data_IF_234458387814
#
_entry.id   IF_234458387814
#
_cell.length_a   1.000
_cell.length_b   1.000
_cell.length_c   1.000
_cell.angle_alpha   90.00
_cell.angle_beta   90.00
_cell.angle_gamma   90.00
#
_symmetry.space_group_name_H-M   'P 1'
#
loop_
_entity.id
_entity.type
_entity.pdbx_description
1 polymer ?
#
# COMPACT_ATOMS: atom_id res chain seq x y z
N UNK A 1 -26.54 -10.78 -20.89
CA UNK A 1 -25.50 -9.51 -21.52
C UNK A 1 -24.96 -10.01 -22.41
N UNK A 2 -24.01 -10.80 -22.05
CA UNK A 2 -22.54 -10.95 -22.97
C UNK A 2 -23.34 -12.10 -24.73
N UNK A 3 -24.30 -12.59 -24.50
CA UNK A 3 -24.62 -13.00 -25.49
C UNK A 3 -25.25 -12.61 -26.16
N UNK A 4 -26.34 -11.37 -26.01
CA UNK A 4 -26.79 -10.47 -26.56
C UNK A 4 -25.93 -9.39 -27.50
N UNK A 5 -25.23 -8.40 -26.43
CA UNK A 5 -24.21 -7.86 -27.15
C UNK A 5 -23.25 -8.44 -27.99
N UNK A 6 -22.69 -9.78 -28.43
CA UNK A 6 -22.08 -10.50 -29.26
C UNK A 6 -23.02 -10.54 -30.64
N UNK A 7 -23.87 -10.68 -30.59
CA UNK A 7 -25.24 -11.00 -31.42
C UNK A 7 -25.67 -10.34 -32.20
N UNK A 8 -25.74 -8.93 -31.30
CA UNK A 8 -26.02 -7.29 -32.15
C UNK A 8 -24.81 -6.70 -32.75
N UNK A 9 -23.39 -6.96 -31.94
CA UNK A 9 -22.35 -5.78 -32.81
C UNK A 9 -21.31 -6.40 -33.03
N UNK A 10 -21.35 -8.06 -33.09
CA UNK A 10 -20.86 -9.18 -33.84
C UNK A 10 -19.13 -9.37 -33.17
N UNK A 11 -18.99 -8.20 -32.17
CA UNK A 11 -17.92 -7.96 -31.48
C UNK A 11 -17.82 -8.55 -29.84
N UNK A 12 -16.76 -9.35 -28.80
CA UNK A 12 -16.72 -9.49 -27.79
C UNK A 12 -16.51 -8.14 -27.19
N UNK A 13 -17.87 -8.02 -26.37
CA UNK A 13 -18.07 -6.67 -25.17
C UNK A 13 -16.65 -6.28 -24.38
N UNK A 14 -15.90 -7.34 -24.40
CA UNK A 14 -14.63 -7.22 -23.35
C UNK A 14 -13.63 -8.31 -23.60
N UNK A 15 -12.32 -8.21 -22.91
CA UNK A 15 -11.35 -9.03 -23.49
C UNK A 15 -11.42 -9.98 -22.30
N UNK A 16 -11.70 -9.41 -20.96
CA UNK A 16 -11.57 -10.32 -19.54
C UNK A 16 -12.66 -9.95 -18.93
N UNK A 17 -12.97 -10.97 -18.36
CA UNK A 17 -14.26 -10.66 -16.86
C UNK A 17 -13.56 -11.47 -15.74
N UNK A 18 -14.01 -10.44 -14.89
CA UNK A 18 -13.71 -11.06 -13.72
C UNK A 18 -14.87 -11.18 -12.73
N UNK A 19 -14.83 -12.15 -11.90
CA UNK A 19 -15.99 -13.14 -11.51
C UNK A 19 -16.09 -13.17 -9.69
N UNK A 20 -16.34 -12.51 -9.10
CA UNK A 20 -16.37 -12.80 -7.84
C UNK A 20 -17.24 -13.86 -6.80
N UNK A 21 -16.58 -14.53 -6.16
CA UNK A 21 -17.23 -15.09 -5.04
C UNK A 21 -18.51 -14.32 -4.40
N UNK A 22 -19.04 -15.06 -3.48
CA UNK A 22 -20.39 -14.59 -2.78
C UNK A 22 -19.37 -14.31 -0.55
N UNK A 23 -19.85 -13.54 -0.69
CA UNK A 23 -19.62 -13.17 1.06
C UNK A 23 -20.57 -13.92 1.59
N UNK A 24 -19.56 -14.93 2.85
CA UNK A 24 -20.39 -15.59 3.75
C UNK A 24 -20.19 -14.66 5.21
N UNK A 25 -21.18 -14.59 5.68
CA UNK A 25 -20.96 -14.13 6.91
C UNK A 25 -19.90 -15.28 8.17
N UNK A 26 -20.12 -14.36 9.62
CA UNK A 26 -19.01 -14.96 10.40
C UNK A 26 -19.59 -16.38 11.07
N UNK A 27 -21.09 -16.83 10.75
CA UNK A 27 -21.10 -17.86 10.87
C UNK A 27 -21.01 -18.90 9.67
N UNK A 28 -20.16 -18.94 8.57
CA UNK A 28 -20.00 -19.57 7.99
C UNK A 28 -21.07 -19.50 6.82
N UNK A 29 -21.89 -19.08 6.82
CA UNK A 29 -23.07 -19.15 6.22
C UNK A 29 -23.38 -18.01 5.11
N UNK A 30 -23.98 -18.26 3.72
CA UNK A 30 -24.24 -16.85 3.08
C UNK A 30 -25.02 -16.23 3.32
N UNK A 31 -24.66 -14.66 3.47
CA UNK A 31 -25.01 -13.48 4.05
C UNK A 31 -26.79 -13.68 3.19
N UNK A 32 -27.91 -13.33 4.57
CA UNK A 32 -29.36 -13.59 4.09
C UNK A 32 -29.67 -12.66 5.55
N UNK A 33 -30.70 -11.79 5.07
CA UNK A 33 -31.47 -11.23 5.57
C UNK A 33 -32.20 -11.89 6.75
N UNK A 34 -33.35 -13.10 6.39
CA UNK A 34 -34.10 -14.10 6.73
C UNK A 34 -33.04 -15.07 7.89
N UNK A 35 -31.60 -14.90 7.74
CA UNK A 35 -30.31 -15.67 8.62
C UNK A 35 -29.98 -14.72 9.80
N UNK A 36 -30.77 -13.71 9.83
CA UNK A 36 -29.83 -12.35 10.13
C UNK A 36 -27.90 -12.13 11.14
N UNK A 37 -27.45 -13.07 9.81
CA UNK A 37 -26.06 -12.84 9.72
C UNK A 37 -25.51 -11.93 8.56
N UNK A 38 -26.62 -10.79 8.10
CA UNK A 38 -25.87 -9.52 7.09
C UNK A 38 -25.47 -8.56 7.99
N UNK A 39 -24.50 -8.17 7.56
CA UNK A 39 -23.59 -7.21 7.88
C UNK A 39 -23.86 -5.72 6.61
N UNK A 40 -24.14 -5.10 7.54
CA UNK A 40 -24.33 -3.27 6.88
C UNK A 40 -22.86 -3.02 6.48
N UNK A 41 -22.55 -2.59 5.25
CA UNK A 41 -21.58 -1.57 4.53
C UNK A 41 -21.25 -0.66 5.96
N UNK A 42 -22.67 0.06 6.01
CA UNK A 42 -22.80 1.36 6.83
C UNK A 42 -22.16 1.02 8.15
N UNK A 43 -22.79 0.27 8.80
CA UNK A 43 -21.77 -0.39 10.25
C UNK A 43 -21.01 -0.30 9.96
N UNK A 44 -20.08 -1.08 9.53
CA UNK A 44 -18.52 -1.25 9.63
C UNK A 44 -18.11 0.12 9.46
N UNK A 45 -18.43 1.12 8.44
CA UNK A 45 -18.22 2.41 7.81
C UNK A 45 -18.12 3.17 9.06
N UNK A 46 -19.00 3.11 9.91
CA UNK A 46 -19.54 4.29 11.08
C UNK A 46 -18.55 3.87 12.32
N UNK A 47 -18.31 2.71 12.16
CA UNK A 47 -17.64 2.23 13.07
C UNK A 47 -15.96 2.24 13.23
N UNK A 48 -15.56 1.80 12.15
CA UNK A 48 -14.14 2.16 11.77
C UNK A 48 -13.30 2.73 10.23
N UNK A 49 -14.20 2.77 9.22
CA UNK A 49 -13.71 3.87 8.39
C UNK A 49 -14.54 2.86 6.77
N UNK A 50 -14.75 3.23 5.44
CA UNK A 50 -14.50 3.12 4.73
C UNK A 50 -13.38 2.02 4.35
N UNK A 51 -12.32 2.58 4.04
CA UNK A 51 -10.79 2.27 3.56
C UNK A 51 -10.36 0.66 4.99
N UNK A 52 -11.10 0.67 6.46
CA UNK A 52 -10.68 -0.16 6.94
C UNK A 52 -11.47 -1.34 6.43
N UNK A 53 -12.72 -1.48 5.70
CA UNK A 53 -13.93 -2.32 5.33
C UNK A 53 -13.46 -2.60 3.75
N UNK A 54 -12.74 -2.01 3.08
CA UNK A 54 -12.28 -2.15 1.72
C UNK A 54 -11.17 -3.75 1.73
N UNK A 55 -10.53 -2.95 3.10
CA UNK A 55 -9.04 -3.86 2.98
C UNK A 55 -9.67 -5.09 3.59
N UNK A 56 -10.28 -5.17 4.66
CA UNK A 56 -10.40 -6.54 4.85
C UNK A 56 -11.41 -7.19 3.56
N UNK A 57 -12.48 -6.67 2.73
CA UNK A 57 -12.88 -7.28 1.67
C UNK A 57 -11.85 -7.77 0.71
N UNK A 58 -10.63 -7.12 0.47
CA UNK A 58 -9.53 -7.60 -0.36
C UNK A 58 -8.78 -8.47 -0.09
N UNK A 59 -8.90 -8.64 1.44
CA UNK A 59 -7.72 -9.90 1.96
C UNK A 59 -8.61 -10.85 1.87
N UNK A 60 -9.74 -10.75 1.78
CA UNK A 60 -10.61 -11.84 2.64
C UNK A 60 -10.64 -13.12 1.26
N UNK A 61 -10.05 -12.91 0.07
CA UNK A 61 -10.18 -13.78 -0.81
C UNK A 61 -9.38 -13.23 -2.21
N UNK A 62 -9.07 -14.70 -3.01
CA UNK A 62 -8.89 -14.31 -4.60
C UNK A 62 -9.79 -14.39 -5.55
N UNK A 63 -10.19 -13.19 -6.23
CA UNK A 63 -11.40 -13.05 -7.48
C UNK A 63 -11.63 -14.75 -7.59
N UNK A 64 -12.84 -15.23 -7.68
CA UNK A 64 -13.64 -16.61 -7.81
C UNK A 64 -13.67 -17.43 -6.81
N UNK A 65 -13.50 -17.12 -5.80
CA UNK A 65 -12.98 -17.49 -4.28
C UNK A 65 -14.20 -16.99 -3.73
N UNK A 66 -15.14 -17.38 -2.93
CA UNK A 66 -16.17 -17.14 -1.66
C UNK A 66 -15.27 -16.30 -0.22
N UNK A 67 -15.41 -15.66 -0.30
CA UNK A 67 -15.03 -15.00 0.88
C UNK A 67 -15.72 -15.03 2.28
N UNK A 68 -15.49 -15.51 3.78
CA UNK A 68 -15.53 -15.53 4.90
C UNK A 68 -14.95 -13.66 5.36
N UNK A 69 -16.95 -13.09 5.40
CA UNK A 69 -16.66 -11.94 6.21
C UNK A 69 -16.06 -12.22 8.03
N UNK A 70 -14.57 -11.33 8.12
CA UNK A 70 -14.57 -11.42 9.76
C UNK A 70 -14.53 -9.90 10.45
N UNK A 71 -15.56 -10.17 11.20
CA UNK A 71 -15.23 -8.54 12.07
C UNK A 71 -13.23 -8.54 11.98
N UNK A 72 -12.56 -9.26 12.77
CA UNK A 72 -11.30 -9.30 13.51
C UNK A 72 -10.50 -8.90 12.34
N UNK A 73 -10.54 -9.59 11.04
CA UNK A 73 -10.04 -8.34 10.08
C UNK A 73 -10.09 -7.21 9.62
N UNK A 74 -11.40 -6.37 9.59
CA UNK A 74 -11.57 -5.11 9.99
C UNK A 74 -11.09 -4.75 10.94
N UNK A 75 -10.89 -4.97 11.94
CA UNK A 75 -10.30 -4.35 13.28
C UNK A 75 -8.83 -4.59 12.78
N UNK A 76 -7.92 -5.15 12.11
CA UNK A 76 -7.18 -5.36 11.78
C UNK A 76 -6.33 -4.37 11.02
N UNK A 77 -7.33 -4.49 10.27
CA UNK A 77 -7.08 -3.03 8.98
C UNK A 77 -7.53 -1.54 9.48
N UNK A 78 -7.73 -1.87 10.48
CA UNK A 78 -7.94 -0.37 10.75
C UNK A 78 -6.87 -0.19 12.14
N UNK A 79 -6.43 -1.07 12.89
CA UNK A 79 -4.78 -0.85 13.17
C UNK A 79 -4.17 -0.55 12.14
N UNK A 80 -3.79 -1.36 11.22
CA UNK A 80 -2.91 -0.97 10.23
C UNK A 80 -3.13 0.65 9.80
N UNK A 81 -4.06 1.03 9.07
CA UNK A 81 -4.54 2.49 8.83
C UNK A 81 -3.89 3.39 9.69
N UNK A 82 -3.63 3.08 11.36
CA UNK A 82 -3.73 3.75 12.41
C UNK A 82 -1.90 3.73 12.02
N UNK A 83 -1.73 2.53 12.10
CA UNK A 83 -0.04 2.91 11.70
C UNK A 83 0.46 3.59 10.66
N UNK A 84 -0.11 3.47 9.57
CA UNK A 84 0.03 3.56 8.22
C UNK A 84 0.26 5.48 8.69
N UNK A 85 -0.84 6.14 9.02
CA UNK A 85 -0.92 7.62 9.55
C UNK A 85 0.06 8.09 10.56
N UNK A 86 0.15 7.16 11.36
CA UNK A 86 1.37 7.47 12.67
C UNK A 86 2.36 7.51 11.65
N UNK A 87 3.19 6.65 10.85
CA UNK A 87 4.00 6.70 10.08
C UNK A 87 4.57 8.02 9.29
N UNK A 88 3.70 8.63 8.46
CA UNK A 88 3.47 9.35 7.63
C UNK A 88 3.68 10.64 8.51
N UNK A 89 2.69 10.91 9.26
CA UNK A 89 2.53 12.17 10.24
C UNK A 89 3.97 12.01 11.03
N UNK A 90 4.82 11.06 10.88
CA UNK A 90 6.05 11.40 12.38
C UNK A 90 7.35 11.68 10.68
N UNK A 91 6.97 11.09 9.58
CA UNK A 91 7.70 11.38 8.60
C UNK A 91 7.85 13.06 8.49
N UNK A 92 6.55 13.63 7.56
CA UNK A 92 5.89 14.93 7.74
C UNK A 92 6.62 15.97 8.30
N UNK A 93 6.58 15.83 9.54
CA UNK A 93 7.18 16.82 10.34
C UNK A 93 8.58 16.71 10.74
N UNK A 94 9.31 15.80 9.76
CA UNK A 94 10.71 16.02 8.71
C UNK A 94 11.20 16.62 7.71
N UNK A 95 10.06 16.82 7.11
CA UNK A 95 9.83 16.80 5.90
C UNK A 95 10.07 19.05 5.51
N UNK A 96 10.91 19.28 5.37
CA UNK A 96 10.87 20.66 4.97
C UNK A 96 10.14 21.14 3.50
N UNK A 97 9.78 21.91 3.59
CA UNK A 97 8.99 22.05 1.66
C UNK A 97 9.70 22.14 0.50
N UNK A 98 11.17 21.95 0.63
CA UNK A 98 12.14 21.56 0.03
C UNK A 98 12.21 20.72 0.41
N UNK A 99 12.20 19.30 -0.81
CA UNK A 99 13.20 17.89 -0.63
C UNK A 99 14.58 18.85 -0.86
N UNK A 100 15.58 17.93 -0.17
CA UNK A 100 16.96 18.37 -0.46
C UNK A 100 16.79 18.04 -1.64
N UNK A 101 17.59 18.96 -2.39
CA UNK A 101 18.49 18.99 -3.76
C UNK A 101 19.62 17.89 -3.36
N UNK A 102 19.04 16.80 -4.11
CA UNK A 102 20.07 15.80 -4.14
C UNK A 102 20.92 16.14 -5.10
N UNK A 103 22.00 16.87 -5.21
CA UNK A 103 23.06 17.01 -5.30
C UNK A 103 24.56 15.81 -4.67
N UNK A 104 24.18 14.78 -5.39
CA UNK A 104 25.20 13.35 -4.47
C UNK A 104 24.83 13.07 -2.70
N UNK A 105 23.92 12.38 -3.17
CA UNK A 105 23.11 12.31 -1.72
C UNK A 105 23.87 11.10 -1.08
N UNK A 106 24.27 11.35 0.01
CA UNK A 106 25.00 10.20 0.90
C UNK A 106 24.06 9.08 1.32
N UNK A 107 23.94 8.30 0.71
CA UNK A 107 23.18 7.24 1.26
C UNK A 107 24.45 6.18 1.29
N UNK A 108 23.45 5.66 3.11
CA UNK A 108 24.30 4.57 3.48
C UNK A 108 23.91 3.49 3.08
N UNK A 109 24.02 2.23 3.77
CA UNK A 109 23.10 0.64 3.33
C UNK A 109 22.00 0.78 3.55
N UNK A 110 21.49 1.11 4.81
CA UNK A 110 19.94 1.35 5.17
C UNK A 110 19.31 1.76 4.08
N UNK A 111 19.70 2.98 3.34
CA UNK A 111 19.01 3.56 2.65
C UNK A 111 18.85 2.65 0.87
N UNK A 112 20.01 1.99 0.47
CA UNK A 112 20.26 1.02 -0.35
C UNK A 112 19.34 0.10 -0.13
N UNK A 113 19.32 -0.74 1.40
CA UNK A 113 18.64 -1.87 1.48
C UNK A 113 16.89 -1.85 1.35
N UNK A 114 16.70 -0.70 1.89
CA UNK A 114 15.20 0.00 1.57
C UNK A 114 14.77 0.10 -0.01
N UNK A 115 15.35 0.80 -0.41
CA UNK A 115 15.61 1.12 -2.22
C UNK A 115 15.47 -0.52 -2.83
N UNK A 116 16.08 -1.53 -2.74
CA UNK A 116 16.36 -3.01 -2.95
C UNK A 116 15.05 -3.55 -3.09
N UNK A 117 14.74 -3.31 -1.39
CA UNK A 117 13.22 -4.04 -0.74
C UNK A 117 12.29 -3.40 -1.56
N UNK A 118 11.77 -2.09 -1.71
CA UNK A 118 10.88 -1.17 -2.41
C UNK A 118 10.92 -1.73 -4.15
N UNK A 119 11.52 -1.92 -4.71
CA UNK A 119 11.88 -2.01 -5.85
C UNK A 119 11.29 -3.72 -6.73
N UNK A 120 11.93 -4.77 -5.52
CA UNK A 120 10.96 -6.01 -5.35
C UNK A 120 9.41 -5.88 -5.18
N UNK A 121 9.28 -4.70 -4.16
CA UNK A 121 7.86 -4.85 -3.47
C UNK A 121 7.15 -4.11 -4.92
N UNK A 122 7.66 -3.02 -5.79
CA UNK A 122 6.95 -2.52 -6.86
C UNK A 122 6.40 -3.27 -8.40
N UNK A 123 7.48 -4.38 -8.53
CA UNK A 123 8.03 -5.40 -9.22
C UNK A 123 6.52 -6.51 -9.16
N UNK A 124 6.49 -6.78 -7.93
CA UNK A 124 6.08 -8.13 -7.64
C UNK A 124 4.12 -7.44 -7.28
N UNK A 125 4.10 -6.13 -6.81
CA UNK A 125 2.93 -5.68 -6.33
C UNK A 125 1.81 -5.67 -7.74
N UNK A 126 2.91 -4.86 -8.75
CA UNK A 126 2.48 -4.46 -10.30
C UNK A 126 2.08 -5.78 -10.84
N UNK A 127 2.70 -7.22 -10.88
CA UNK A 127 2.29 -8.20 -11.01
C UNK A 127 1.12 -8.84 -10.42
N UNK A 128 0.89 -8.79 -9.56
CA UNK A 128 -0.30 -9.69 -8.85
C UNK A 128 -1.42 -8.34 -8.94
N UNK A 129 -1.34 -7.15 -9.01
CA UNK A 129 -2.41 -6.40 -9.58
C UNK A 129 -2.73 -6.57 -11.21
N UNK A 130 -1.88 -6.73 -12.40
CA UNK A 130 -1.58 -7.15 -13.64
C UNK A 130 -2.65 -8.49 -13.72
N UNK A 131 -2.39 -9.18 -12.15
CA UNK A 131 -3.20 -11.03 -12.69
C UNK A 131 -3.92 -10.73 -11.67
N UNK A 132 -4.78 -9.44 -11.10
CA UNK A 132 -6.19 -10.08 -10.25
C UNK A 132 -5.93 -10.44 -8.88
N UNK A 133 -4.42 -10.23 -8.39
CA UNK A 133 -4.48 -11.02 -7.12
C UNK A 133 -4.12 -10.03 -6.30
N UNK A 134 -5.73 -9.38 -5.97
CA UNK A 134 -5.56 -8.40 -5.08
C UNK A 134 -5.58 -8.31 -3.49
N UNK A 135 -5.20 -9.78 -2.88
CA UNK A 135 -5.10 -9.96 -1.71
C UNK A 135 -3.36 -9.71 -1.41
N UNK A 136 -2.99 -10.92 -2.60
CA UNK A 136 -1.23 -10.69 -2.37
C UNK A 136 -1.16 -9.41 -2.64
N UNK A 137 -1.38 -8.64 -3.47
CA UNK A 137 -0.70 -7.37 -3.38
C UNK A 137 -0.88 -6.34 -2.52
N UNK A 138 -2.30 -6.94 -1.97
CA UNK A 138 -2.50 -5.72 -0.03
C UNK A 138 -1.47 -6.28 1.09
N UNK A 139 -1.49 -8.32 0.70
CA UNK A 139 -0.45 -8.46 2.26
C UNK A 139 0.92 -8.05 1.84
N UNK A 140 1.93 -8.11 0.68
CA UNK A 140 3.13 -7.43 0.35
C UNK A 140 3.40 -5.85 0.64
N UNK A 141 1.99 -5.15 0.69
CA UNK A 141 2.04 -4.14 0.81
C UNK A 141 2.49 -3.09 2.38
N UNK A 142 1.41 -4.79 2.90
CA UNK A 142 1.03 -4.48 4.28
C UNK A 142 2.29 -4.80 5.44
N UNK A 143 2.96 -5.95 5.47
CA UNK A 143 4.09 -6.55 5.39
C UNK A 143 4.91 -5.60 5.24
N UNK A 144 5.51 -4.99 3.98
CA UNK A 144 6.50 -3.93 4.09
C UNK A 144 6.19 -3.33 4.63
N UNK A 145 5.02 -2.61 4.75
CA UNK A 145 5.03 -1.10 5.55
C UNK A 145 5.13 -1.31 7.35
N UNK A 146 4.36 -2.68 7.52
CA UNK A 146 4.92 -3.38 8.95
C UNK A 146 6.43 -3.16 9.25
N UNK A 147 6.71 -4.40 9.00
CA UNK A 147 8.41 -4.98 9.17
C UNK A 147 9.38 -4.17 8.27
N UNK A 148 9.36 -4.19 7.53
CA UNK A 148 10.56 -3.39 6.52
C UNK A 148 11.14 -1.86 6.89
N UNK A 149 9.83 -1.26 6.61
CA UNK A 149 9.62 0.58 6.61
C UNK A 149 9.29 0.65 8.32
N UNK A 150 8.31 0.44 9.36
CA UNK A 150 8.41 0.49 10.20
C UNK A 150 8.94 0.07 11.69
N UNK A 151 9.14 -1.20 11.01
CA UNK A 151 9.99 -2.05 12.21
C UNK A 151 11.74 -1.68 12.19
N UNK A 152 12.01 -1.63 10.83
CA UNK A 152 13.29 -1.93 10.80
C UNK A 152 13.88 -0.17 10.14
N UNK A 153 13.63 0.00 9.22
CA UNK A 153 13.89 1.01 8.49
C UNK A 153 14.25 2.66 9.45
N UNK A 154 12.76 2.61 10.00
CA UNK A 154 12.61 3.96 10.45
C UNK A 154 13.52 3.84 12.00
N UNK A 155 13.35 2.67 12.64
CA UNK A 155 14.30 2.46 13.88
C UNK A 155 15.89 2.70 13.47
N UNK A 156 16.04 2.04 12.53
CA UNK A 156 17.87 2.76 11.96
C UNK A 156 18.46 4.00 11.89
N UNK A 157 17.44 4.34 10.96
CA UNK A 157 17.70 6.18 10.93
C UNK A 157 17.30 7.08 11.39
N UNK A 158 16.46 6.70 13.02
CA UNK A 158 15.89 7.84 13.86
C UNK A 158 17.10 8.66 14.42
N UNK A 159 18.07 8.33 14.44
CA UNK A 159 19.37 8.76 14.84
C UNK A 159 19.77 9.95 13.99
N UNK A 160 19.67 9.22 12.66
CA UNK A 160 20.11 10.64 11.86
C UNK A 160 18.98 11.59 11.43
N UNK A 161 17.72 11.02 11.36
CA UNK A 161 16.81 12.23 11.58
C UNK A 161 16.51 12.86 12.52
N UNK A 162 16.51 13.05 13.80
CA UNK A 162 16.90 13.74 15.11
C UNK A 162 17.71 14.40 15.10
N UNK A 163 19.25 14.02 14.47
CA UNK A 163 20.46 14.51 14.71
C UNK A 163 20.63 15.74 13.64
N UNK A 164 21.62 16.55 13.56
CA UNK A 164 21.93 17.98 13.54
C UNK A 164 22.19 17.78 11.93
N UNK A 165 21.66 18.76 10.61
CA UNK A 165 21.68 18.58 9.24
C UNK A 165 22.82 18.33 8.28
N UNK A 166 22.93 16.62 8.35
CA UNK A 166 23.72 16.40 7.27
C UNK A 166 23.49 15.95 6.06
N UNK A 167 24.58 15.46 5.40
CA UNK A 167 23.91 15.16 3.59
C UNK A 167 23.23 13.41 4.00
N UNK A 168 23.62 12.93 4.98
CA UNK A 168 23.38 11.32 5.34
C UNK A 168 21.96 12.24 5.80
N UNK A 169 21.43 12.75 6.65
CA UNK A 169 19.99 12.98 7.30
C UNK A 169 19.35 13.08 6.07
N UNK A 170 19.62 13.75 5.38
CA UNK A 170 19.39 14.34 4.25
C UNK A 170 18.48 13.60 3.03
N UNK A 171 19.54 12.10 3.24
CA UNK A 171 19.82 11.07 2.36
C UNK A 171 18.42 10.28 3.22
N UNK A 172 18.61 10.50 4.02
CA UNK A 172 17.98 9.38 5.03
C UNK A 172 15.85 9.90 4.70
N UNK A 173 15.93 10.88 4.78
CA UNK A 173 14.76 11.88 4.88
C UNK A 173 14.06 11.42 3.31
N UNK A 174 15.50 11.64 2.11
CA UNK A 174 14.54 11.44 1.04
C UNK A 174 14.50 9.79 0.77
N UNK A 175 15.29 8.82 0.86
CA UNK A 175 14.24 7.74 1.16
C UNK A 175 13.06 7.29 1.66
N UNK A 176 12.72 7.97 2.85
CA UNK A 176 11.52 8.28 3.62
C UNK A 176 10.23 8.44 2.40
N UNK A 177 10.62 9.66 1.77
CA UNK A 177 10.04 10.19 1.31
C UNK A 177 9.39 9.71 0.13
N UNK A 178 10.26 8.81 -0.78
CA UNK A 178 10.54 8.11 -2.05
C UNK A 178 9.47 6.79 -1.79
N UNK A 179 10.22 5.82 -0.42
CA UNK A 179 9.37 5.00 0.16
C UNK A 179 7.66 5.12 0.05
N UNK A 180 7.33 6.32 0.88
CA UNK A 180 6.08 6.25 1.16
C UNK A 180 5.59 6.63 -0.02
N UNK A 181 5.87 7.85 -0.91
CA UNK A 181 5.37 8.15 -1.74
C UNK A 181 5.15 7.02 -2.60
N UNK A 182 5.59 6.32 -3.06
CA UNK A 182 5.39 4.89 -3.67
C UNK A 182 4.45 3.88 -3.01
N UNK A 183 4.08 3.71 -1.92
CA UNK A 183 4.20 2.86 -0.71
C UNK A 183 1.85 4.01 -0.94
N UNK A 184 1.78 5.01 -0.55
CA UNK A 184 1.03 5.54 -1.07
C UNK A 184 0.34 5.52 -2.32
N UNK A 185 0.48 5.56 -2.98
CA UNK A 185 0.25 5.77 -4.98
C UNK A 185 -0.67 3.91 -4.77
N UNK A 186 0.39 2.95 -4.48
CA UNK A 186 0.39 1.19 -4.91
C UNK A 186 -0.67 0.90 -3.43
N UNK A 187 -1.17 1.99 -2.41
CA UNK A 187 -2.16 1.51 -1.75
C UNK A 187 -3.38 1.99 -1.97
N UNK A 188 -3.93 3.12 -3.09
CA UNK A 188 -4.70 3.82 -3.26
C UNK A 188 -5.60 3.31 -4.32
N UNK A 189 -5.87 1.91 -4.79
CA UNK A 189 -6.83 1.53 -5.36
C UNK A 189 -7.49 0.82 -3.90
N UNK A 190 -6.72 0.75 -2.72
CA UNK A 190 -7.49 -0.58 -1.78
C UNK A 190 -7.88 0.51 -0.91
N UNK A 191 -7.32 1.95 -0.56
CA UNK A 191 -7.55 2.33 0.60
C UNK A 191 -7.96 3.70 0.04
N UNK A 192 -8.30 4.13 -0.91
CA UNK A 192 -8.66 5.31 -1.19
C UNK A 192 -9.00 6.88 -0.66
N UNK A 193 -9.60 7.01 0.32
CA UNK A 193 -10.15 8.23 1.22
C UNK A 193 -8.09 8.24 2.03
N UNK A 194 -7.98 7.22 2.79
CA UNK A 194 -6.44 7.82 3.80
C UNK A 194 -5.62 8.04 2.64
N UNK A 195 -5.48 7.24 1.21
CA UNK A 195 -4.58 7.56 0.89
C UNK A 195 -4.03 8.83 0.22
N UNK A 196 -5.24 9.35 -0.53
CA UNK A 196 -5.53 10.56 -0.90
C UNK A 196 -4.82 11.93 0.47
N UNK A 197 -5.27 11.75 1.55
CA UNK A 197 -5.28 12.56 2.61
C UNK A 197 -3.70 12.65 3.13
N UNK A 198 -3.28 11.43 2.94
CA UNK A 198 -1.42 11.36 3.46
C UNK A 198 -1.12 11.77 2.14
N UNK A 199 -1.33 11.47 0.91
CA UNK A 199 -0.23 12.04 -0.27
C UNK A 199 -0.35 13.26 0.14
N UNK A 200 -1.41 14.33 0.47
CA UNK A 200 -1.70 15.60 0.54
C UNK A 200 -0.65 15.99 1.45
N UNK A 201 -0.13 15.25 2.51
CA UNK A 201 0.73 15.82 3.38
C UNK A 201 1.88 15.88 3.18
N UNK A 202 2.77 14.76 1.89
CA UNK A 202 3.90 14.71 1.44
C UNK A 202 3.89 15.74 0.21
N UNK A 203 5.50 16.42 0.82
CA UNK A 203 5.98 17.83 -0.42
C UNK A 203 5.45 17.47 -1.55
N UNK A 204 5.34 18.65 -2.47
CA UNK A 204 5.65 18.56 -3.87
C UNK A 204 4.32 17.53 -4.82
N UNK A 205 3.27 17.07 -3.91
CA UNK A 205 2.54 16.59 -4.19
C UNK A 205 0.89 18.02 -4.77
N UNK A 206 1.27 17.95 -6.21
CA UNK A 206 0.12 19.43 -6.65
C UNK A 206 -1.05 18.63 -7.20
N UNK A 207 -1.45 17.02 -7.19
CA UNK A 207 -2.66 16.65 -7.36
C UNK A 207 -3.10 15.77 -7.04
N UNK A 208 -4.46 14.75 -6.74
CA UNK A 208 -4.92 13.60 -6.40
C UNK A 208 -3.86 12.92 -6.59
N UNK A 209 -3.85 11.86 -5.41
CA UNK A 209 -2.95 10.64 -5.73
C UNK A 209 -3.58 9.38 -6.65
N UNK A 210 -4.94 9.36 -6.92
CA UNK A 210 -5.69 9.09 -8.05
C UNK A 210 -5.00 9.41 -9.65
N UNK A 211 -4.34 10.53 -9.75
CA UNK A 211 -3.79 10.69 -11.06
C UNK A 211 -2.49 10.40 -10.82
N UNK A 212 -1.68 9.95 -9.53
CA UNK A 212 -0.46 9.96 -9.83
C UNK A 212 -0.19 8.60 -10.90
N UNK A 213 1.20 8.44 -11.42
CA UNK A 213 1.86 7.56 -12.04
C UNK A 213 2.14 6.39 -11.59
N UNK A 214 1.47 5.48 -11.55
CA UNK A 214 2.13 4.18 -10.95
C UNK A 214 3.27 4.20 -10.65
N UNK A 215 4.64 3.22 -9.80
CA UNK A 215 5.95 3.82 -9.05
C UNK A 215 6.14 2.44 -10.29
N UNK A 216 7.42 3.00 -10.64
CA UNK A 216 8.80 2.41 -11.33
C UNK A 216 9.84 1.98 -10.33
N UNK A 217 10.66 0.90 -10.32
CA UNK A 217 11.89 1.10 -9.64
C UNK A 217 12.78 1.57 -10.07
N UNK A 218 13.31 1.96 -8.56
CA UNK A 218 14.23 3.04 -8.24
C UNK A 218 15.62 2.32 -9.56
N UNK A 219 16.05 3.22 -9.64
CA UNK A 219 17.80 2.67 -10.11
C UNK A 219 18.58 1.94 -9.28
N UNK A 220 19.15 0.85 -9.70
CA UNK A 220 19.95 0.48 -8.49
C UNK A 220 21.37 1.01 -8.59
N UNK A 221 21.48 0.95 -6.68
CA UNK A 221 22.59 1.39 -6.52
C UNK A 221 23.99 1.03 -6.99
N UNK A 222 24.98 2.29 -7.31
CA UNK A 222 26.14 1.75 -8.08
C UNK A 222 26.55 0.15 -6.92
N UNK A 223 27.47 -0.68 -7.75
CA UNK A 223 28.21 -1.82 -7.40
C UNK A 223 28.77 -1.77 -6.39
N UNK A 224 28.29 -1.61 -5.02
CA UNK A 224 28.83 -1.82 -3.83
C UNK A 224 29.10 -3.10 -3.28
N UNK A 225 28.87 -4.16 -3.68
CA UNK A 225 29.03 -5.64 -3.16
C UNK A 225 27.68 -5.58 -2.36
N UNK A 226 26.29 -5.70 -2.46
CA UNK A 226 25.90 -5.27 -1.59
C UNK A 226 24.66 -6.87 -1.57
N UNK A 227 24.83 -7.58 -0.59
CA UNK A 227 24.21 -9.00 -0.76
C UNK A 227 22.96 -8.17 0.63
N UNK A 228 21.71 -8.78 -0.03
CA UNK A 228 20.37 -7.95 0.17
C UNK A 228 19.81 -8.34 1.44
N UNK A 229 21.27 -8.91 2.54
CA UNK A 229 20.80 -9.09 4.03
C UNK A 229 21.37 -7.75 4.50
N UNK A 230 20.49 -8.05 5.87
CA UNK A 230 20.83 -6.52 6.74
C UNK A 230 22.10 -6.59 7.84
N UNK A 231 23.24 -6.26 6.80
CA UNK A 231 24.31 -5.65 7.92
C UNK A 231 24.40 -4.35 8.33
N UNK A 232 23.84 -5.23 9.88
CA UNK A 232 23.76 -4.06 10.82
C UNK A 232 24.96 -3.35 11.22
N UNK A 233 25.46 -2.59 10.94
CA UNK A 233 26.36 -1.18 11.26
C UNK A 233 26.87 -1.01 12.85
#
# INVERSE_FOLDING_TARGET
>A
TILRTAAIVEKKPWKEALINGMVFGDDGYKMSKSRNNFVRPSEVIEEYSADAFRQAIALGGHPGSDIQFQWKEVISASRFLTKLWNIVRFSSTHFHNDLPSLQNPAYRNADWWLFSKLNSLITEVSQDMDHYRFDSALRKLRDFIWHDLADNYIELVKGRIYGEQTPEKSAALHTLYVTLHALIVMLSPFTPFISEELYSRLPQTTNSVHKSPWPIPIPDPPDIGFSGDLIID
#
